data_IF_350114953261
#
_entry.id   IF_350114953261
#
_cell.length_a   1.000
_cell.length_b   1.000
_cell.length_c   1.000
_cell.angle_alpha   90.00
_cell.angle_beta   90.00
_cell.angle_gamma   90.00
#
_symmetry.space_group_name_H-M   'P 1'
#
loop_
_entity.id
_entity.type
_entity.pdbx_description
1 polymer ?
#
# COMPACT_ATOMS: atom_id res chain seq x y z
N UNK A 1 -4.56 7.16 -21.07
CA UNK A 1 -5.09 6.86 -19.74
C UNK A 1 -4.08 7.76 -18.73
N UNK A 2 -4.83 8.20 -17.67
CA UNK A 2 -3.92 9.40 -16.95
C UNK A 2 -3.55 8.27 -15.80
N UNK A 3 -2.15 7.92 -15.76
CA UNK A 3 -1.57 6.74 -15.29
C UNK A 3 -1.72 7.39 -13.61
N UNK A 4 -1.65 7.05 -12.71
CA UNK A 4 -1.39 7.09 -11.28
C UNK A 4 -0.10 7.84 -11.29
N UNK A 5 0.14 8.73 -9.81
CA UNK A 5 1.03 8.90 -9.54
C UNK A 5 1.57 7.76 -8.62
N UNK A 6 3.15 7.62 -8.78
CA UNK A 6 3.80 6.59 -7.93
C UNK A 6 5.17 7.43 -7.37
N UNK A 7 4.90 6.83 -6.14
CA UNK A 7 6.12 7.60 -4.90
C UNK A 7 6.76 5.99 -4.62
N UNK A 8 7.77 6.19 -3.87
CA UNK A 8 8.60 5.20 -3.44
C UNK A 8 9.26 5.23 -2.16
N UNK A 9 9.16 4.51 -0.68
CA UNK A 9 9.94 5.12 0.19
C UNK A 9 11.41 4.45 -0.12
N UNK A 10 12.21 5.40 0.31
CA UNK A 10 13.76 5.52 0.01
C UNK A 10 14.64 5.54 1.45
N UNK A 11 15.68 5.18 1.47
CA UNK A 11 16.72 5.03 2.83
C UNK A 11 16.70 6.45 3.98
N UNK A 12 16.12 7.45 2.97
CA UNK A 12 15.98 9.04 3.91
C UNK A 12 14.89 8.72 4.28
N UNK A 13 14.80 9.77 5.80
CA UNK A 13 13.36 9.97 6.02
C UNK A 13 12.71 10.81 5.94
N UNK A 14 13.72 11.77 4.95
CA UNK A 14 12.86 13.48 4.87
C UNK A 14 12.45 13.03 3.31
N UNK A 15 12.97 12.20 2.84
CA UNK A 15 12.62 12.01 1.42
C UNK A 15 11.11 11.03 1.39
N UNK A 16 11.01 10.10 2.67
CA UNK A 16 10.13 9.10 2.73
C UNK A 16 8.99 10.16 3.31
N UNK A 17 9.41 10.94 3.95
CA UNK A 17 8.11 11.81 4.29
C UNK A 17 7.47 12.53 3.33
N UNK A 18 8.44 13.26 2.78
CA UNK A 18 7.98 14.02 1.70
C UNK A 18 7.07 13.43 0.54
N UNK A 19 7.73 11.98 -0.17
CA UNK A 19 7.04 11.33 -0.70
C UNK A 19 5.54 10.69 0.33
N UNK A 20 5.19 10.47 1.22
CA UNK A 20 3.79 10.35 1.98
C UNK A 20 3.00 11.78 1.58
N UNK A 21 3.35 12.97 2.06
CA UNK A 21 2.63 14.29 1.75
C UNK A 21 2.63 14.56 1.11
N UNK A 22 3.17 13.75 -0.43
CA UNK A 22 2.52 13.75 -1.90
C UNK A 22 1.28 13.18 -2.54
N UNK A 23 1.67 11.87 -1.97
CA UNK A 23 0.86 10.79 -2.40
C UNK A 23 -0.37 10.60 -1.59
N UNK A 24 -0.75 11.61 -0.09
CA UNK A 24 -1.60 11.63 0.70
C UNK A 24 -2.82 13.46 -0.21
N UNK A 25 -1.85 14.12 -0.76
CA UNK A 25 -2.18 15.14 -1.29
C UNK A 25 -2.77 14.49 -2.97
N UNK A 26 -1.81 13.12 -3.53
CA UNK A 26 -2.32 13.15 -4.73
C UNK A 26 -3.77 12.29 -4.44
N UNK A 27 -3.96 11.36 -3.29
CA UNK A 27 -5.11 10.69 -2.90
C UNK A 27 -6.79 11.90 -2.55
N UNK A 28 -5.91 12.94 -1.96
CA UNK A 28 -7.21 13.59 -1.50
C UNK A 28 -7.99 14.71 -2.98
N UNK A 29 -6.73 15.09 -3.88
CA UNK A 29 -6.98 15.37 -5.11
C UNK A 29 -8.01 14.64 -6.11
N UNK A 30 -8.26 13.48 -5.46
CA UNK A 30 -9.08 12.49 -5.92
C UNK A 30 -8.22 11.89 -7.55
N UNK A 31 -6.91 12.35 -7.48
CA UNK A 31 -6.03 11.61 -8.81
C UNK A 31 -5.96 10.05 -8.65
N UNK A 32 -5.76 9.87 -6.94
CA UNK A 32 -5.04 8.63 -6.28
C UNK A 32 -3.23 8.27 -6.84
N UNK A 33 -3.45 7.73 -6.21
CA UNK A 33 -0.97 7.08 -6.36
C UNK A 33 -1.31 5.72 -6.11
N UNK A 34 0.16 5.33 -6.46
CA UNK A 34 0.69 3.91 -5.89
C UNK A 34 2.21 4.39 -5.11
N UNK A 35 2.14 3.73 -4.00
CA UNK A 35 3.10 3.82 -2.79
C UNK A 35 3.96 2.47 -2.50
N UNK A 36 5.05 2.63 -3.34
CA UNK A 36 6.13 1.22 -3.40
C UNK A 36 6.96 1.09 -1.91
N UNK A 37 6.79 0.40 -1.25
CA UNK A 37 7.36 0.54 0.02
C UNK A 37 8.16 -1.09 0.32
N UNK A 38 8.82 -1.05 1.01
CA UNK A 38 9.51 -2.38 1.81
C UNK A 38 9.14 -3.15 2.85
N UNK A 39 8.50 -4.33 3.21
CA UNK A 39 7.40 -4.76 4.01
C UNK A 39 8.31 -4.73 5.48
N UNK A 40 9.36 -4.61 5.59
CA UNK A 40 10.12 -4.63 6.87
C UNK A 40 10.93 -3.35 7.18
N UNK A 41 9.85 -1.92 6.21
CA UNK A 41 10.39 -0.71 6.25
C UNK A 41 9.75 0.24 7.22
N UNK A 42 9.63 1.35 7.24
CA UNK A 42 9.80 2.45 8.36
C UNK A 42 7.89 2.58 8.33
N UNK A 43 7.75 2.39 6.34
CA UNK A 43 6.21 2.60 5.97
C UNK A 43 5.12 1.73 5.78
N UNK A 44 5.80 0.45 6.05
CA UNK A 44 4.94 -0.87 5.75
C UNK A 44 4.86 -0.93 7.99
N UNK A 45 5.71 -0.51 8.86
CA UNK A 45 5.40 -0.86 9.97
C UNK A 45 4.94 0.36 10.84
N UNK A 46 5.26 1.08 10.46
CA UNK A 46 4.63 2.92 11.35
C UNK A 46 3.48 3.76 10.35
N UNK A 47 2.93 3.09 9.23
CA UNK A 47 2.20 4.47 8.27
C UNK A 47 0.88 3.51 8.46
N UNK A 48 -0.52 4.21 8.42
CA UNK A 48 -1.43 3.81 8.15
C UNK A 48 -2.31 4.35 7.08
N UNK A 49 -2.88 3.27 6.09
CA UNK A 49 -3.50 3.84 4.94
C UNK A 49 -5.03 3.64 4.72
N UNK A 50 -5.61 4.37 5.88
CA UNK A 50 -6.87 4.39 5.65
C UNK A 50 -7.64 4.89 5.22
N UNK A 51 -9.23 4.48 5.04
CA UNK A 51 -10.10 5.56 4.22
C UNK A 51 -9.82 5.47 2.98
N UNK A 52 -9.53 6.58 2.11
CA UNK A 52 -9.16 7.03 0.43
C UNK A 52 -7.67 6.64 -0.07
N UNK A 53 -6.70 6.66 1.33
CA UNK A 53 -5.58 6.47 1.12
C UNK A 53 -5.15 5.30 0.57
N UNK A 54 -5.96 4.20 1.31
CA UNK A 54 -5.55 2.34 1.23
C UNK A 54 -6.72 2.07 0.92
N UNK A 55 -7.06 1.61 -0.88
CA UNK A 55 -7.95 1.01 -1.19
C UNK A 55 -7.45 -0.79 -1.94
N UNK A 56 -6.04 -1.20 -2.42
CA UNK A 56 -5.68 -2.07 -2.52
C UNK A 56 -4.16 -2.04 -2.07
N UNK A 57 -3.78 -3.24 -1.47
CA UNK A 57 -2.55 -3.52 -1.01
C UNK A 57 -2.13 -5.06 -1.57
N UNK A 58 -0.49 -5.20 -2.14
CA UNK A 58 -0.24 -5.98 -2.92
C UNK A 58 1.06 -6.27 -2.09
N UNK A 59 1.29 -7.34 -2.00
CA UNK A 59 2.40 -7.96 -0.90
C UNK A 59 3.11 -8.95 -1.91
N UNK A 60 3.85 -8.36 -2.51
CA UNK A 60 5.08 -9.14 -3.31
C UNK A 60 6.16 -10.22 -2.28
N UNK A 61 6.20 -11.47 -2.69
CA UNK A 61 7.13 -12.43 -2.19
C UNK A 61 6.88 -12.55 -0.92
N UNK A 62 7.32 -13.17 0.28
CA UNK A 62 7.65 -13.61 1.37
C UNK A 62 8.45 -12.84 2.40
N UNK A 63 8.31 -11.72 3.01
CA UNK A 63 9.45 -11.54 3.69
C UNK A 63 9.82 -11.92 5.42
N UNK A 64 10.88 -12.78 4.52
CA UNK A 64 12.04 -13.36 5.80
C UNK A 64 12.65 -12.15 6.00
N UNK A 65 12.84 -12.65 7.57
CA UNK A 65 14.28 -11.90 7.85
C UNK A 65 15.83 -12.14 6.81
N UNK A 66 16.69 -11.57 7.41
CA UNK A 66 17.99 -11.57 6.73
C UNK A 66 18.47 -12.48 7.63
N UNK A 67 18.93 -14.01 7.29
CA UNK A 67 18.97 -15.38 7.75
C UNK A 67 20.48 -14.81 8.78
N UNK A 68 21.48 -14.42 7.80
CA UNK A 68 23.00 -13.78 8.29
C UNK A 68 23.50 -12.80 9.37
N UNK A 69 22.11 -12.62 9.77
CA UNK A 69 22.17 -11.55 10.60
C UNK A 69 22.68 -12.40 11.73
N UNK A 70 23.54 -11.91 12.64
CA UNK A 70 24.62 -12.42 14.25
C UNK A 70 23.24 -12.54 15.41
N UNK A 71 22.39 -11.74 15.45
CA UNK A 71 21.08 -11.45 16.06
C UNK A 71 20.27 -12.40 16.18
N UNK A 72 19.86 -12.56 14.60
CA UNK A 72 18.95 -13.42 14.37
C UNK A 72 19.19 -15.00 14.57
N UNK A 73 20.49 -14.84 14.25
CA UNK A 73 21.35 -16.34 14.82
C UNK A 73 21.04 -16.47 16.23
N UNK A 74 21.60 -15.91 17.18
CA UNK A 74 20.97 -16.06 18.32
C UNK A 74 20.03 -16.38 19.32
N UNK A 75 18.96 -15.65 18.30
CA UNK A 75 17.81 -15.70 18.57
C UNK A 75 17.51 -17.27 17.88
N UNK A 76 17.13 -17.94 17.31
CA UNK A 76 16.98 -18.82 16.75
C UNK A 76 17.45 -20.16 17.50
N UNK A 77 19.16 -19.79 18.10
CA UNK A 77 19.66 -20.62 18.67
C UNK A 77 19.19 -21.04 20.22
N UNK A 78 18.29 -19.97 20.70
CA UNK A 78 17.97 -20.04 21.94
C UNK A 78 16.65 -20.82 21.44
N UNK A 79 15.65 -20.22 20.74
CA UNK A 79 14.53 -20.74 20.23
C UNK A 79 14.66 -22.18 20.51
N UNK A 80 15.26 -22.58 19.81
CA UNK A 80 15.62 -23.85 19.41
C UNK A 80 16.54 -24.81 20.92
N UNK A 81 17.09 -24.38 21.39
CA UNK A 81 17.26 -24.89 23.00
C UNK A 81 16.23 -25.05 23.90
N UNK A 82 15.67 -24.06 24.24
CA UNK A 82 15.00 -23.39 25.18
C UNK A 82 13.38 -24.01 25.11
N UNK A 83 12.53 -23.77 23.86
CA UNK A 83 11.68 -24.14 23.48
C UNK A 83 11.38 -25.22 22.67
N UNK A 84 12.57 -26.02 21.91
CA UNK A 84 12.88 -26.87 21.30
C UNK A 84 11.42 -26.39 19.75
N UNK A 85 11.37 -25.06 19.43
CA UNK A 85 11.36 -24.46 17.86
C UNK A 85 12.15 -24.74 17.19
N UNK A 86 11.36 -25.19 15.54
CA UNK A 86 12.24 -25.21 14.92
C UNK A 86 12.50 -23.91 13.63
N UNK A 87 13.80 -23.59 13.49
CA UNK A 87 14.28 -22.36 12.82
C UNK A 87 13.17 -22.04 11.76
N UNK A 88 12.89 -23.06 11.16
CA UNK A 88 11.99 -23.08 9.82
C UNK A 88 10.91 -22.70 9.91
N UNK A 89 9.98 -22.87 10.94
CA UNK A 89 8.87 -22.65 11.87
C UNK A 89 8.69 -21.55 12.13
N UNK A 90 9.49 -21.18 13.37
CA UNK A 90 9.62 -19.35 13.40
C UNK A 90 9.72 -18.55 12.40
N UNK A 91 10.52 -18.83 11.35
CA UNK A 91 11.25 -17.88 10.35
C UNK A 91 9.60 -17.53 9.85
N UNK A 92 9.06 -19.16 9.10
CA UNK A 92 7.56 -18.95 8.46
C UNK A 92 6.49 -18.08 8.88
N UNK A 93 6.68 -18.39 10.14
CA UNK A 93 5.59 -17.48 10.87
C UNK A 93 5.89 -15.94 11.12
N UNK A 94 6.87 -15.43 11.65
CA UNK A 94 7.80 -14.48 11.71
C UNK A 94 6.71 -13.62 10.63
N UNK A 95 7.81 -14.43 8.88
CA UNK A 95 7.47 -13.95 7.83
C UNK A 95 6.12 -13.57 7.22
N UNK A 96 4.99 -14.70 7.96
CA UNK A 96 3.40 -14.78 7.84
C UNK A 96 2.98 -13.39 8.61
N UNK A 97 3.14 -13.27 9.65
CA UNK A 97 3.09 -12.42 10.52
C UNK A 97 3.09 -10.46 10.17
N UNK A 98 4.72 -11.16 9.64
CA UNK A 98 4.97 -9.59 8.82
C UNK A 98 4.03 -9.42 7.46
N UNK A 99 3.81 -10.52 6.56
CA UNK A 99 2.88 -10.13 5.40
C UNK A 99 1.84 -9.35 6.08
N UNK A 100 0.86 -10.58 6.67
CA UNK A 100 -0.61 -9.77 7.42
C UNK A 100 -0.28 -8.42 8.15
N UNK A 101 0.75 -8.51 8.75
CA UNK A 101 0.81 -6.52 9.43
C UNK A 101 0.91 -5.23 8.00
N UNK A 102 1.68 -5.50 7.07
CA UNK A 102 1.65 -5.14 6.03
C UNK A 102 0.10 -4.95 5.49
N UNK A 103 -0.53 -6.22 4.79
CA UNK A 103 -1.46 -5.76 4.24
C UNK A 103 -2.89 -5.18 5.14
N UNK A 104 -2.73 -5.43 6.62
CA UNK A 104 -3.81 -4.79 7.28
C UNK A 104 -3.84 -3.56 7.38
N UNK A 105 -2.47 -2.93 7.03
CA UNK A 105 -2.62 -1.26 6.70
C UNK A 105 -3.63 -0.30 6.56
N UNK A 106 -4.09 -0.98 5.21
CA UNK A 106 -5.26 -0.49 4.64
C UNK A 106 -6.59 -0.45 5.10
N UNK A 107 -6.81 -1.40 6.61
CA UNK A 107 -8.25 -1.52 7.01
C UNK A 107 -8.06 -1.21 8.69
N UNK A 108 -8.85 0.03 8.90
CA UNK A 108 -8.50 0.50 10.22
C UNK A 108 -9.95 0.53 11.04
N UNK A 109 -10.97 0.79 9.83
CA UNK A 109 -12.52 0.66 10.92
C UNK A 109 -13.68 -0.07 10.16
N UNK A 110 -14.79 0.13 11.10
CA UNK A 110 -15.57 -1.02 10.05
C UNK A 110 -15.80 -0.89 8.88
N UNK A 111 -15.70 0.76 8.36
CA UNK A 111 -16.14 0.99 7.13
C UNK A 111 -14.93 1.53 5.85
N UNK A 112 -13.90 0.60 6.44
CA UNK A 112 -12.74 1.19 5.70
C UNK A 112 -13.08 -0.69 4.55
N UNK A 113 -12.54 -0.48 3.42
CA UNK A 113 -12.79 -1.77 2.70
C UNK A 113 -11.20 -1.34 2.01
N UNK A 114 -10.99 -2.63 1.91
CA UNK A 114 -9.58 -2.91 0.67
C UNK A 114 -9.35 -4.61 0.18
N UNK A 115 -8.61 -4.45 -0.75
CA UNK A 115 -8.40 -5.53 -1.42
C UNK A 115 -6.73 -6.04 -1.33
N UNK A 116 -6.72 -6.70 -0.73
CA UNK A 116 -5.04 -7.46 -0.15
C UNK A 116 -5.17 -8.74 -1.17
N UNK A 117 -3.62 -8.36 -1.87
CA UNK A 117 -3.04 -9.68 -3.23
C UNK A 117 -1.86 -10.00 -2.20
N UNK A 118 -2.04 -11.50 -1.98
CA UNK A 118 -0.70 -11.94 -1.56
C UNK A 118 -0.10 -12.77 -3.40
N UNK A 119 0.70 -11.84 -3.59
CA UNK A 119 0.94 -12.21 -4.25
C UNK A 119 2.78 -12.75 -5.12
N UNK A 120 2.40 -14.33 -4.18
CA UNK A 120 3.46 -15.17 -4.22
C UNK A 120 2.93 -16.39 -4.23
N UNK A 121 3.10 -17.51 -5.04
CA UNK A 121 2.52 -19.13 -4.05
C UNK A 121 2.65 -19.71 -3.66
N UNK A 122 3.75 -19.52 -2.39
CA UNK A 122 4.28 -19.96 -1.44
C UNK A 122 3.47 -19.56 -0.08
N UNK A 123 2.54 -18.44 -0.34
CA UNK A 123 1.44 -18.22 0.60
C UNK A 123 0.03 -19.65 0.55
N UNK A 124 0.16 -20.38 -0.80
CA UNK A 124 -1.06 -21.37 -0.81
C UNK A 124 -0.71 -22.44 -0.25
N UNK A 125 1.08 -22.72 0.10
CA UNK A 125 1.20 -23.85 0.82
C UNK A 125 0.47 -24.11 2.49
N UNK A 126 -0.50 -25.08 2.27
CA UNK A 126 -0.65 -25.50 4.11
C UNK A 126 0.16 -24.63 5.50
N UNK A 127 1.26 -24.72 5.32
CA UNK A 127 1.85 -24.29 6.49
C UNK A 127 2.06 -23.18 6.44
N UNK A 128 1.97 -21.93 5.50
CA UNK A 128 1.98 -20.63 6.10
C UNK A 128 0.56 -19.93 5.64
N UNK A 129 -0.51 -20.83 4.86
CA UNK A 129 -1.97 -20.36 5.23
C UNK A 129 -2.41 -20.65 6.32
N UNK A 130 -2.00 -21.79 7.08
CA UNK A 130 -2.50 -21.92 8.72
C UNK A 130 -1.77 -21.13 9.70
N UNK A 131 -0.74 -20.75 9.01
CA UNK A 131 0.12 -19.00 9.82
C UNK A 131 -0.64 -17.99 9.87
N UNK A 132 -1.70 -17.71 8.44
CA UNK A 132 -2.53 -16.21 8.44
C UNK A 132 -3.63 -16.32 9.47
N UNK A 133 -3.63 -14.78 10.15
CA UNK A 133 -5.04 -14.39 11.02
C UNK A 133 -6.04 -14.57 10.58
N UNK A 134 -7.27 -15.31 11.58
CA UNK A 134 -8.34 -15.81 11.21
C UNK A 134 -8.82 -14.28 10.53
N UNK A 135 -8.89 -12.93 11.04
CA UNK A 135 -9.23 -12.20 10.20
C UNK A 135 -8.97 -12.12 8.54
N UNK A 136 -7.94 -12.87 8.31
CA UNK A 136 -7.88 -12.97 6.56
C UNK A 136 -8.14 -13.89 5.94
N UNK A 137 -8.19 -15.11 6.50
CA UNK A 137 -8.35 -16.39 6.42
C UNK A 137 -9.94 -16.61 6.45
N UNK A 138 -11.01 -15.83 6.88
CA UNK A 138 -12.23 -15.57 6.99
C UNK A 138 -12.79 -15.42 5.69
N UNK A 139 -12.15 -14.36 5.37
CA UNK A 139 -12.09 -13.83 3.72
C UNK A 139 -11.55 -14.27 2.02
N UNK A 140 -10.54 -15.38 2.79
CA UNK A 140 -9.72 -16.02 1.87
C UNK A 140 -10.51 -17.54 1.46
N UNK A 141 -11.08 -17.28 0.16
CA UNK A 141 -11.96 -18.46 -0.45
C UNK A 141 -11.26 -19.27 -1.19
N UNK A 142 -11.39 -20.40 -1.22
CA UNK A 142 -10.74 -21.42 -2.09
C UNK A 142 -10.15 -21.07 -3.51
N UNK A 143 -11.40 -20.31 -4.35
CA UNK A 143 -11.73 -19.86 -5.65
C UNK A 143 -10.80 -18.78 -5.89
N UNK A 144 -10.54 -17.96 -4.97
CA UNK A 144 -9.35 -16.84 -5.24
C UNK A 144 -7.90 -17.51 -5.02
N UNK A 145 -7.43 -18.77 -4.66
CA UNK A 145 -6.55 -19.21 -4.82
C UNK A 145 -5.37 -19.39 -6.05
N UNK A 146 -4.21 -19.68 -6.16
CA UNK A 146 -3.50 -19.54 -7.73
C UNK A 146 -4.49 -18.93 -8.60
N UNK A 147 -4.72 -17.95 -8.32
CA UNK A 147 -5.09 -16.81 -9.93
C UNK A 147 -4.16 -16.81 -10.65
N UNK A 148 -4.39 -16.94 -12.14
CA UNK A 148 -3.57 -15.98 -13.12
C UNK A 148 -3.87 -14.60 -12.78
N UNK A 149 -2.95 -13.41 -13.10
CA UNK A 149 -2.85 -12.18 -13.12
C UNK A 149 -4.20 -11.53 -13.88
N UNK A 150 -4.71 -12.10 -14.77
CA UNK A 150 -5.99 -11.43 -15.71
C UNK A 150 -7.22 -11.48 -14.80
N UNK A 151 -7.33 -13.33 -14.11
CA UNK A 151 -8.09 -13.26 -13.23
C UNK A 151 -8.04 -12.50 -11.68
N UNK A 152 -6.94 -12.23 -11.45
CA UNK A 152 -7.21 -11.97 -10.31
C UNK A 152 -7.07 -10.03 -10.56
N UNK A 153 -7.08 -9.78 -11.64
CA UNK A 153 -7.09 -8.45 -12.22
C UNK A 153 -8.53 -7.76 -12.71
N UNK A 154 -9.36 -9.11 -13.08
CA UNK A 154 -10.80 -9.43 -13.37
C UNK A 154 -11.92 -8.46 -11.70
N UNK A 155 -11.16 -9.92 -10.95
CA UNK A 155 -11.70 -10.17 -9.37
C UNK A 155 -11.40 -8.51 -9.01
N UNK A 156 -10.56 -8.46 -8.90
CA UNK A 156 -9.91 -6.35 -8.54
C UNK A 156 -10.91 -5.53 -9.07
N UNK A 157 -10.99 -5.63 -10.00
CA UNK A 157 -12.02 -4.59 -11.03
C UNK A 157 -13.81 -4.57 -10.60
N UNK A 158 -13.97 -5.97 -10.63
CA UNK A 158 -15.40 -6.12 -10.01
C UNK A 158 -15.52 -5.45 -8.55
N UNK A 159 -14.91 -5.99 -7.76
CA UNK A 159 -14.89 -5.49 -6.23
C UNK A 159 -14.39 -4.25 -5.91
N UNK A 160 -13.85 -3.05 -6.71
CA UNK A 160 -13.82 -1.88 -6.54
C UNK A 160 -14.61 -1.21 -7.37
N UNK A 161 -15.35 -1.69 -8.65
CA UNK A 161 -16.71 -1.66 -8.77
C UNK A 161 -18.11 -1.65 -7.80
N UNK A 162 -18.05 -2.55 -7.07
CA UNK A 162 -19.18 -2.67 -6.10
C UNK A 162 -18.73 -2.06 -5.15
N UNK A 163 -17.43 -2.09 -4.36
CA UNK A 163 -17.30 -1.00 -3.29
C UNK A 163 -17.22 0.28 -3.63
N UNK A 164 -17.59 1.01 -5.06
CA UNK A 164 -17.19 1.83 -5.13
C UNK A 164 -18.50 3.08 -4.99
N UNK A 165 -17.95 3.82 -4.10
CA UNK A 165 -18.62 5.31 -3.23
C UNK A 165 -19.48 6.36 -4.27
N UNK A 166 -20.10 6.93 -4.20
CA UNK A 166 -20.46 7.95 -4.92
C UNK A 166 -18.96 9.24 -4.39
N UNK A 167 -18.54 9.64 -5.46
CA UNK A 167 -17.55 10.37 -5.19
C UNK A 167 -18.63 11.85 -4.45
N UNK A 168 -18.54 12.31 -3.63
CA UNK A 168 -19.09 13.38 -3.18
C UNK A 168 -17.58 14.57 -3.24
N UNK A 169 -17.67 15.49 -3.84
CA UNK A 169 -16.55 16.67 -4.04
C UNK A 169 -16.33 17.68 -2.66
N UNK A 170 -17.66 17.48 -1.92
CA UNK A 170 -17.73 18.37 -0.85
C UNK A 170 -16.81 17.96 0.15
N UNK A 171 -17.11 16.41 0.33
CA UNK A 171 -16.30 15.54 1.67
C UNK A 171 -15.34 14.78 1.46
N UNK A 172 -15.14 14.35 -0.35
CA UNK A 172 -14.10 13.65 -0.64
C UNK A 172 -12.48 14.43 -0.83
N UNK A 173 -12.39 15.88 -0.83
CA UNK A 173 -11.12 16.17 -0.77
C UNK A 173 -11.20 17.20 -2.28
N UNK A 174 -10.31 17.81 -2.36
CA UNK A 174 -10.32 18.90 -3.78
C UNK A 174 -9.69 18.03 -4.83
N UNK A 175 -10.15 18.34 -5.97
CA UNK A 175 -9.99 17.77 -7.36
C UNK A 175 -8.69 18.84 -7.44
N UNK A 176 -8.17 17.97 -8.51
CA UNK A 176 -7.08 18.83 -9.41
C UNK A 176 -7.94 19.90 -9.78
N UNK A 177 -7.29 20.98 -9.78
CA UNK A 177 -8.03 22.56 -10.31
C UNK A 177 -7.35 21.82 -12.25
N UNK A 178 -7.84 22.14 -12.88
CA UNK A 178 -8.12 22.76 -14.30
C UNK A 178 -7.11 24.02 -14.40
N UNK A 179 -6.43 24.72 -15.59
CA UNK A 179 -6.16 25.85 -15.53
C UNK A 179 -7.26 26.73 -15.54
N UNK A 180 -8.67 26.27 -16.23
CA UNK A 180 -9.42 27.70 -16.52
C UNK A 180 -9.60 27.42 -14.59
N UNK A 181 -10.26 26.65 -14.13
CA UNK A 181 -10.44 26.28 -12.52
C UNK A 181 -9.77 27.09 -11.56
N UNK A 182 -8.05 27.36 -12.00
CA UNK A 182 -7.46 28.10 -11.28
C UNK A 182 -7.52 29.91 -11.90
N UNK A 183 -7.43 29.82 -13.05
CA UNK A 183 -7.68 31.40 -13.38
C UNK A 183 -9.00 32.43 -12.90
N UNK A 184 -10.26 31.32 -12.83
CA UNK A 184 -11.74 31.55 -12.32
C UNK A 184 -11.07 32.19 -10.38
N UNK A 185 -10.65 31.32 -9.86
CA UNK A 185 -10.21 31.23 -8.66
C UNK A 185 -9.17 32.59 -8.52
N UNK A 186 -8.17 32.85 -9.15
CA UNK A 186 -7.07 33.74 -9.04
C UNK A 186 -8.10 35.14 -9.44
N UNK A 187 -9.02 34.61 -10.18
CA UNK A 187 -10.15 36.01 -10.64
C UNK A 187 -10.73 36.48 -9.48
N UNK A 188 -11.51 35.62 -9.08
CA UNK A 188 -12.63 35.42 -7.34
C UNK A 188 -11.33 36.17 -6.25
N UNK A 189 -9.72 35.95 -6.00
CA UNK A 189 -9.20 35.77 -4.92
C UNK A 189 -8.75 37.44 -5.29
N UNK A 190 -8.62 38.23 -6.49
CA UNK A 190 -8.25 39.36 -6.58
C UNK A 190 -6.64 39.29 -6.89
N UNK A 191 -6.43 38.22 -7.42
CA UNK A 191 -4.39 37.77 -7.59
C UNK A 191 -4.53 37.62 -9.18
N UNK A 192 -3.43 38.70 -9.57
CA UNK A 192 -3.61 38.96 -10.78
C UNK A 192 -2.75 37.97 -11.37
N UNK A 193 -2.60 36.98 -12.41
CA UNK A 193 -1.97 35.39 -12.53
C UNK A 193 -0.68 36.22 -13.18
N UNK A 194 0.69 35.72 -12.68
CA UNK A 194 1.59 35.74 -13.65
C UNK A 194 2.06 35.53 -14.32
N UNK A 195 2.46 36.71 -15.65
CA UNK A 195 2.78 36.66 -16.50
C UNK A 195 3.20 35.33 -17.33
N UNK A 196 2.99 34.79 -18.35
CA UNK A 196 3.88 32.94 -18.59
C UNK A 196 5.11 34.03 -18.90
N UNK A 197 6.08 33.60 -18.48
CA UNK A 197 7.92 34.30 -18.72
C UNK A 197 7.91 33.39 -20.35
N UNK A 198 8.18 34.78 -21.38
CA UNK A 198 8.33 34.06 -22.50
C UNK A 198 9.41 33.20 -22.52
N UNK A 199 9.67 32.27 -23.97
CA UNK A 199 10.31 31.00 -23.61
C UNK A 199 11.71 32.28 -24.21
N UNK A 200 12.60 31.34 -23.58
CA UNK A 200 14.23 31.94 -23.59
C UNK A 200 14.50 32.02 -24.97
N UNK A 201 15.16 32.31 -25.99
CA UNK A 201 15.35 32.88 -26.95
C UNK A 201 16.77 32.14 -26.81
N UNK A 202 16.75 31.42 -27.77
CA UNK A 202 18.06 30.38 -28.39
C UNK A 202 18.70 31.39 -29.49
N UNK A 203 19.96 31.65 -28.90
CA UNK A 203 20.92 32.35 -29.62
C UNK A 203 22.23 31.36 -30.06
#
# INVERSE_FOLDING_TARGET
MQHKLVFIETQDVVETSLALDNYRRACNCGRGAVFLSVARGKVAEGIDFDRHYGRAVIMYGVPYQYTLSRVLRARLEYLRETFQIKEADFLAFDAVRQAAQCVGRVIRSKADYGLMVFADKRYNSHDKRGKLPGWITTHLHEQQLNLSTDMAVQIARAFMREMAQPYDRGVAGKQLLDQAACDALAKQAGFEAPRAIPPARQS
#
